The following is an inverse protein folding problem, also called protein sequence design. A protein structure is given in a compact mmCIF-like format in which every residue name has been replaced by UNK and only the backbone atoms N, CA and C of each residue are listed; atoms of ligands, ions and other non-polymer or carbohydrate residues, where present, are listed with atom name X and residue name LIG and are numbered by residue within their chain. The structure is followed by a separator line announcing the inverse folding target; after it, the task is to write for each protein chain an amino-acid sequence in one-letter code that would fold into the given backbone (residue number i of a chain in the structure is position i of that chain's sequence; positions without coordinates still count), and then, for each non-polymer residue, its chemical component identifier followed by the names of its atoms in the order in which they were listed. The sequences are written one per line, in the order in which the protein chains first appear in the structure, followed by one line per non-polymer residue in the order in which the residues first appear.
data_IF_351288967371
#
_entry.id   IF_351288967371
#
_cell.length_a   1.000
_cell.length_b   1.000
_cell.length_c   1.000
_cell.angle_alpha   90.00
_cell.angle_beta   90.00
_cell.angle_gamma   90.00
#
_symmetry.space_group_name_H-M   'P 1'
#
loop_
_entity.id
_entity.type
_entity.pdbx_description
1 polymer ?
#
# COMPACT_ATOMS: atom_id res chain seq x y z
N UNK A 1 27.18 44.83 -36.48
CA UNK A 1 26.42 44.83 -34.84
C UNK A 1 26.04 43.36 -34.96
N UNK A 2 26.51 42.49 -34.18
CA UNK A 2 26.34 41.01 -34.23
C UNK A 2 24.86 40.99 -33.79
N UNK A 3 23.92 40.66 -34.59
CA UNK A 3 22.67 40.21 -33.38
C UNK A 3 23.39 38.48 -33.33
N UNK A 4 23.63 38.42 -31.60
CA UNK A 4 23.67 37.21 -31.68
C UNK A 4 22.40 36.64 -31.41
N UNK A 5 22.52 35.81 -31.73
CA UNK A 5 20.96 34.80 -32.07
C UNK A 5 20.47 34.54 -30.51
N UNK A 6 19.69 35.08 -30.08
CA UNK A 6 19.02 35.28 -28.54
C UNK A 6 18.31 33.85 -28.72
N UNK A 7 19.06 32.11 -28.88
CA UNK A 7 18.36 31.27 -28.99
C UNK A 7 17.95 30.86 -27.55
N UNK A 8 17.92 31.30 -26.20
CA UNK A 8 17.73 31.03 -24.94
C UNK A 8 16.09 30.56 -25.06
N UNK A 9 15.15 31.35 -25.64
CA UNK A 9 13.58 31.28 -25.58
C UNK A 9 13.31 30.02 -26.43
N UNK A 10 14.16 29.50 -27.36
CA UNK A 10 13.68 28.79 -28.23
C UNK A 10 14.80 27.05 -27.50
N UNK A 11 15.76 27.06 -26.96
CA UNK A 11 16.09 26.08 -25.52
C UNK A 11 15.05 25.77 -24.37
N UNK A 12 14.33 27.35 -23.88
CA UNK A 12 13.19 27.29 -23.00
C UNK A 12 11.83 26.30 -23.65
N UNK A 13 11.36 26.62 -24.37
CA UNK A 13 10.47 25.96 -25.46
C UNK A 13 10.49 24.78 -25.10
N UNK A 14 11.89 24.10 -25.90
CA UNK A 14 12.20 22.71 -26.42
C UNK A 14 12.39 21.89 -24.26
N UNK A 15 12.95 22.82 -24.04
CA UNK A 15 13.08 22.23 -22.72
C UNK A 15 11.53 22.03 -21.73
N UNK A 16 11.10 22.67 -21.70
CA UNK A 16 8.88 22.60 -21.78
C UNK A 16 8.69 21.74 -22.30
N UNK A 17 8.84 21.66 -23.98
CA UNK A 17 8.30 20.05 -24.46
C UNK A 17 8.49 18.88 -24.13
N UNK A 18 10.12 18.75 -23.61
CA UNK A 18 10.41 17.86 -22.93
C UNK A 18 9.98 17.35 -21.81
N UNK A 19 10.49 18.76 -20.90
CA UNK A 19 9.35 17.95 -19.54
C UNK A 19 8.22 17.50 -19.53
N UNK A 20 7.51 18.05 -20.61
CA UNK A 20 5.77 17.82 -20.89
C UNK A 20 6.21 16.25 -20.66
N UNK A 21 6.57 15.90 -22.43
CA UNK A 21 6.51 14.51 -22.84
C UNK A 21 7.34 13.29 -21.56
N UNK A 22 8.87 13.19 -21.00
CA UNK A 22 8.82 12.58 -20.19
C UNK A 22 7.74 12.58 -19.21
N UNK A 23 7.11 13.74 -18.39
CA UNK A 23 6.04 13.87 -17.50
C UNK A 23 4.71 12.78 -18.06
N UNK A 24 4.18 12.84 -19.39
CA UNK A 24 3.28 12.06 -20.30
C UNK A 24 3.56 10.61 -20.44
N UNK A 25 4.97 10.06 -20.31
CA UNK A 25 5.49 8.96 -20.26
C UNK A 25 5.50 8.09 -18.83
N UNK A 26 5.49 8.90 -18.38
CA UNK A 26 5.68 8.65 -16.53
C UNK A 26 4.38 8.27 -16.13
N UNK A 27 3.17 9.26 -16.69
CA UNK A 27 2.09 8.75 -16.27
C UNK A 27 1.35 7.83 -17.07
N UNK A 28 2.34 7.58 -18.53
CA UNK A 28 1.41 6.26 -18.84
C UNK A 28 1.87 5.08 -18.32
N UNK A 29 3.49 5.09 -17.54
CA UNK A 29 4.04 3.83 -17.11
C UNK A 29 3.24 3.99 -16.16
N UNK A 30 3.79 4.48 -15.56
CA UNK A 30 2.32 4.54 -13.85
C UNK A 30 0.90 3.70 -14.32
N UNK A 31 0.25 4.15 -15.67
CA UNK A 31 -0.92 3.47 -15.62
C UNK A 31 -1.37 1.97 -16.46
N UNK A 32 -0.22 1.91 -16.82
CA UNK A 32 0.58 0.13 -17.52
C UNK A 32 0.82 -0.69 -15.82
N UNK A 33 1.95 -0.48 -15.00
CA UNK A 33 2.16 -0.79 -13.61
C UNK A 33 0.31 -1.49 -12.72
N UNK A 34 -0.36 0.32 -12.96
CA UNK A 34 -1.47 -0.49 -11.98
C UNK A 34 -2.28 -1.13 -12.57
N UNK A 35 -2.39 -1.09 -13.80
CA UNK A 35 -3.38 -2.48 -14.76
C UNK A 35 -2.36 -3.58 -14.45
N UNK A 36 -1.48 -4.19 -14.39
CA UNK A 36 -1.15 -5.18 -14.19
C UNK A 36 -1.02 -5.17 -12.70
N UNK A 37 -1.35 -4.52 -11.70
CA UNK A 37 -1.66 -4.78 -10.47
C UNK A 37 -2.73 -5.35 -10.18
N UNK A 38 -4.02 -4.41 -11.07
CA UNK A 38 -5.25 -4.79 -10.84
C UNK A 38 -5.66 -6.29 -11.12
N UNK A 39 -5.16 -6.70 -12.65
CA UNK A 39 -4.79 -7.40 -13.28
C UNK A 39 -4.72 -9.35 -12.35
N UNK A 40 -3.55 -8.49 -11.86
CA UNK A 40 -2.60 -9.84 -10.86
C UNK A 40 -3.70 -9.91 -9.74
N UNK A 41 -4.27 -8.54 -8.63
CA UNK A 41 -4.92 -8.88 -8.16
C UNK A 41 -6.74 -9.55 -7.92
N UNK A 42 -7.10 -9.41 -9.83
CA UNK A 42 -8.81 -10.19 -10.16
C UNK A 42 -7.73 -11.56 -9.82
N UNK A 43 -6.44 -11.99 -11.01
CA UNK A 43 -6.52 -13.31 -10.95
C UNK A 43 -6.03 -13.85 -9.62
N UNK A 44 -5.44 -13.64 -8.69
CA UNK A 44 -5.15 -13.67 -7.35
C UNK A 44 -6.34 -14.13 -6.32
N UNK A 45 -7.50 -13.46 -6.62
CA UNK A 45 -8.94 -13.81 -6.31
C UNK A 45 -9.88 -14.51 -7.24
N UNK A 46 -9.30 -15.26 -8.36
CA UNK A 46 -10.28 -16.01 -9.29
C UNK A 46 -10.91 -15.53 -10.09
N UNK A 47 -11.08 -14.56 -10.79
CA UNK A 47 -11.03 -13.78 -11.43
C UNK A 47 -10.04 -14.07 -13.23
N UNK A 48 -10.48 -14.60 -13.92
CA UNK A 48 -9.46 -15.20 -14.84
C UNK A 48 -9.98 -15.23 -16.46
N UNK A 49 -11.63 -15.15 -16.44
CA UNK A 49 -11.66 -14.85 -17.54
C UNK A 49 -11.97 -13.34 -18.74
N UNK A 50 -12.48 -13.87 -19.75
CA UNK A 50 -12.09 -13.09 -20.84
C UNK A 50 -12.57 -11.70 -20.54
N UNK A 51 -13.27 -11.66 -19.87
CA UNK A 51 -13.93 -10.25 -19.10
C UNK A 51 -12.88 -9.48 -18.50
N UNK A 52 -11.62 -10.18 -17.40
CA UNK A 52 -11.17 -9.00 -16.94
C UNK A 52 -10.23 -8.20 -17.72
N UNK A 53 -9.75 -8.81 -19.05
CA UNK A 53 -9.19 -7.50 -19.75
C UNK A 53 -9.48 -6.42 -20.42
N UNK A 54 -11.28 -6.48 -20.57
CA UNK A 54 -11.51 -5.29 -20.49
C UNK A 54 -12.27 -4.78 -19.22
N UNK A 55 -12.41 -4.70 -18.49
CA UNK A 55 -12.73 -4.71 -16.86
C UNK A 55 -11.46 -3.55 -16.64
N UNK A 56 -10.22 -4.45 -16.24
CA UNK A 56 -8.68 -3.23 -16.64
C UNK A 56 -8.47 -2.46 -17.48
N UNK A 57 -9.19 -2.45 -18.61
CA UNK A 57 -8.59 -1.49 -19.26
C UNK A 57 -9.07 -0.04 -19.26
N UNK A 58 -10.66 -0.54 -19.22
CA UNK A 58 -11.87 0.17 -19.02
C UNK A 58 -11.77 1.21 -17.58
N UNK A 59 -10.91 0.41 -16.53
CA UNK A 59 -11.08 0.66 -15.07
C UNK A 59 -12.66 0.36 -14.43
N UNK A 60 -13.47 -0.21 -14.81
CA UNK A 60 -14.70 -0.79 -14.45
C UNK A 60 -15.34 -1.96 -14.47
N UNK A 61 -15.34 -2.13 -13.21
CA UNK A 61 -15.93 -3.57 -12.40
C UNK A 61 -16.84 -4.12 -12.73
N UNK A 62 -17.81 -3.28 -13.62
CA UNK A 62 -18.97 -3.54 -13.91
C UNK A 62 -18.76 -4.51 -15.11
N UNK A 63 -17.83 -4.12 -16.33
CA UNK A 63 -17.63 -5.23 -16.98
C UNK A 63 -16.78 -6.29 -16.91
N UNK A 64 -17.13 -6.59 -15.61
CA UNK A 64 -16.73 -8.47 -15.48
C UNK A 64 -18.10 -9.06 -15.45
N UNK A 65 -17.19 -10.54 -16.25
CA UNK A 65 -19.03 -11.37 -16.04
C UNK A 65 -19.46 -11.17 -14.29
N UNK A 66 -20.90 -11.16 -14.48
CA UNK A 66 -21.61 -11.34 -13.05
C UNK A 66 -21.21 -12.21 -11.85
N UNK A 67 -20.98 -13.32 -12.71
CA UNK A 67 -20.58 -14.75 -12.23
C UNK A 67 -19.03 -14.78 -11.34
N UNK A 68 -18.43 -14.08 -12.12
CA UNK A 68 -16.72 -14.12 -12.04
C UNK A 68 -16.69 -13.03 -10.68
N UNK A 69 -17.39 -11.91 -11.01
CA UNK A 69 -17.78 -10.52 -10.25
C UNK A 69 -17.86 -11.21 -8.51
N UNK A 70 -18.88 -11.55 -8.52
CA UNK A 70 -19.26 -12.42 -7.40
C UNK A 70 -18.41 -13.53 -6.54
N UNK A 71 -17.76 -14.10 -7.34
CA UNK A 71 -17.12 -15.13 -6.85
C UNK A 71 -15.78 -13.86 -6.45
N UNK A 72 -15.39 -12.57 -6.78
CA UNK A 72 -14.24 -12.42 -6.84
C UNK A 72 -14.44 -11.62 -5.47
N UNK A 73 -15.99 -10.60 -5.20
CA UNK A 73 -16.16 -10.33 -4.23
C UNK A 73 -16.39 -10.73 -2.74
N UNK A 74 -16.77 -12.02 -2.56
CA UNK A 74 -17.14 -12.98 -1.32
C UNK A 74 -15.55 -13.06 -1.07
N UNK A 75 -14.65 -13.88 -2.15
CA UNK A 75 -13.22 -14.10 -1.49
C UNK A 75 -12.62 -12.94 -1.04
N UNK A 76 -12.97 -11.81 -1.51
CA UNK A 76 -12.02 -10.26 -1.31
C UNK A 76 -13.02 -9.96 0.54
N UNK A 77 -13.92 -10.08 0.50
CA UNK A 77 -14.57 -10.04 1.80
C UNK A 77 -14.27 -10.68 2.84
N UNK A 78 -14.06 -12.19 2.28
CA UNK A 78 -13.41 -12.84 3.44
C UNK A 78 -11.76 -12.85 3.94
N UNK A 79 -11.36 -11.96 2.74
CA UNK A 79 -9.93 -11.75 3.10
C UNK A 79 -9.87 -10.45 3.59
N UNK A 80 -10.26 -9.47 3.53
CA UNK A 80 -10.57 -8.66 4.31
C UNK A 80 -11.40 -8.29 6.06
N UNK A 81 -11.95 -9.84 6.21
CA UNK A 81 -12.44 -9.98 7.67
C UNK A 81 -10.84 -10.53 8.20
N UNK A 82 -10.08 -11.73 7.48
CA UNK A 82 -8.87 -11.92 7.49
C UNK A 82 -8.09 -11.07 8.52
N UNK A 83 -7.66 -9.96 7.36
CA UNK A 83 -6.96 -9.12 7.89
C UNK A 83 -7.04 -8.54 9.03
N UNK A 84 -8.07 -8.19 9.35
CA UNK A 84 -8.98 -7.42 10.42
C UNK A 84 -8.47 -7.93 11.51
N UNK A 85 -8.89 -9.18 11.60
CA UNK A 85 -9.07 -9.68 12.35
C UNK A 85 -7.70 -9.89 13.24
N UNK A 86 -6.64 -10.31 12.06
CA UNK A 86 -4.70 -10.50 12.16
C UNK A 86 -4.69 -9.31 12.68
N UNK A 87 -5.01 -8.14 12.45
CA UNK A 87 -4.58 -6.77 12.97
C UNK A 87 -5.31 -6.70 14.42
N UNK A 88 -5.96 -6.89 14.43
CA UNK A 88 -6.91 -6.81 15.93
C UNK A 88 -5.64 -7.65 16.78
N UNK A 89 -5.19 -9.23 16.42
CA UNK A 89 -4.62 -9.81 17.56
C UNK A 89 -3.26 -9.29 17.51
N UNK A 90 -2.90 -8.76 16.77
CA UNK A 90 -1.15 -8.17 16.18
C UNK A 90 -0.54 -9.67 15.97
N UNK A 91 -1.55 -10.85 15.20
CA UNK A 91 -0.68 -11.66 14.38
C UNK A 91 0.24 -11.85 13.00
N UNK A 92 1.97 -12.50 13.47
CA UNK A 92 2.23 -12.07 12.26
C UNK A 92 2.10 -12.22 10.72
N UNK A 93 1.02 -12.71 10.96
CA UNK A 93 0.40 -12.97 9.64
C UNK A 93 -0.37 -11.90 9.04
N UNK A 94 -1.01 -10.76 9.62
CA UNK A 94 -1.14 -9.73 9.21
C UNK A 94 -0.07 -8.70 8.41
N UNK A 95 -0.66 -8.48 7.15
CA UNK A 95 -0.02 -7.80 6.41
C UNK A 95 -0.90 -6.66 5.86
N UNK A 96 -0.17 -5.62 6.26
CA UNK A 96 -1.08 -4.26 5.43
C UNK A 96 -0.75 -4.15 4.60
N UNK A 97 0.08 -4.24 3.19
CA UNK A 97 0.15 -4.11 1.96
C UNK A 97 -1.07 -5.29 1.51
N UNK A 98 -0.91 -6.46 1.96
CA UNK A 98 -2.08 -7.62 1.25
C UNK A 98 -3.64 -6.33 2.02
N UNK A 99 -3.70 -5.92 3.17
CA UNK A 99 -5.13 -5.34 3.59
C UNK A 99 -5.42 -4.01 2.59
N UNK A 100 -4.35 -3.28 2.28
CA UNK A 100 -4.62 -1.93 1.25
C UNK A 100 -5.06 -2.52 -0.01
N UNK A 101 -5.04 -3.31 -0.65
CA UNK A 101 -4.51 -4.02 -2.14
C UNK A 101 -6.13 -4.72 -1.83
N UNK A 102 -6.65 -5.46 -0.96
CA UNK A 102 -7.73 -5.99 -0.65
C UNK A 102 -9.12 -5.04 -0.54
N UNK A 103 -8.78 -3.93 -0.14
CA UNK A 103 -9.63 -2.70 0.82
C UNK A 103 -9.90 -1.55 -0.66
N UNK A 104 -8.86 -1.65 -1.15
CA UNK A 104 -8.93 -1.04 -2.63
C UNK A 104 -9.40 -2.11 -3.85
N UNK A 105 -9.32 -3.15 -3.98
CA UNK A 105 -9.98 -3.57 -4.61
C UNK A 105 -11.53 -4.02 -4.23
N UNK A 106 -11.76 -3.97 -3.39
CA UNK A 106 -13.57 -4.23 -2.76
C UNK A 106 -13.89 -2.27 -3.03
N UNK A 107 -13.24 -1.27 -3.33
CA UNK A 107 -13.88 -0.45 -3.35
C UNK A 107 -14.06 -0.10 -4.91
N UNK A 108 -12.86 -0.71 -5.76
CA UNK A 108 -13.22 -1.07 -7.09
C UNK A 108 -14.40 -1.78 -7.45
N UNK A 109 -14.64 -2.79 -7.23
CA UNK A 109 -15.71 -3.93 -7.48
C UNK A 109 -16.85 -3.03 -7.10
N UNK A 110 -16.76 -2.13 -6.00
CA UNK A 110 -18.30 -1.54 -5.97
C UNK A 110 -18.54 -0.36 -6.89
N UNK A 111 -17.65 -0.24 -7.68
CA UNK A 111 -17.43 1.36 -8.56
C UNK A 111 -17.52 2.74 -7.67
N UNK A 112 -16.76 2.59 -6.37
CA UNK A 112 -16.92 3.58 -5.51
C UNK A 112 -15.16 4.09 -5.67
N UNK A 113 -14.75 3.57 -6.30
CA UNK A 113 -13.08 3.72 -6.41
C UNK A 113 -12.50 3.42 -7.98
N UNK A 114 -11.87 4.51 -8.52
CA UNK A 114 -10.70 4.33 -9.63
C UNK A 114 -9.65 3.16 -9.58
N UNK A 115 -8.97 2.24 -10.18
CA UNK A 115 -7.70 1.70 -9.46
C UNK A 115 -6.66 2.31 -10.53
N UNK A 116 -6.92 2.71 -12.06
CA UNK A 116 -5.53 3.33 -12.62
C UNK A 116 -5.47 5.12 -12.71
N UNK A 117 -6.58 5.72 -12.15
CA UNK A 117 -6.29 6.92 -11.73
C UNK A 117 -5.45 6.92 -10.11
N UNK A 118 -5.16 8.12 -9.95
CA UNK A 118 -4.33 8.24 -8.98
C UNK A 118 -5.77 9.32 -7.97
N UNK A 119 -6.19 8.96 -7.06
CA UNK A 119 -6.74 9.40 -5.88
C UNK A 119 -6.52 10.82 -5.56
N UNK A 120 -7.06 11.67 -6.42
CA UNK A 120 -6.61 12.78 -6.15
C UNK A 120 -6.10 13.87 -5.27
N UNK A 121 -4.86 13.82 -4.47
CA UNK A 121 -3.91 13.97 -3.80
C UNK A 121 -5.22 14.72 -2.67
N UNK A 122 -5.54 13.91 -1.96
CA UNK A 122 -6.63 13.93 -0.83
C UNK A 122 -5.74 15.07 0.19
N UNK A 123 -6.13 16.37 -0.23
CA UNK A 123 -5.64 17.59 0.52
C UNK A 123 -5.27 17.32 2.01
N UNK A 124 -3.89 16.84 2.17
CA UNK A 124 -3.15 16.24 3.13
C UNK A 124 -3.53 17.23 4.37
N UNK A 125 -4.58 16.23 5.52
CA UNK A 125 -5.39 16.35 6.26
C UNK A 125 -4.71 16.15 7.36
N UNK A 126 -3.12 16.86 7.43
CA UNK A 126 -2.34 16.63 8.55
C UNK A 126 -3.10 15.92 9.81
N UNK A 127 -2.79 14.86 10.32
CA UNK A 127 -2.86 14.19 11.28
C UNK A 127 -2.87 15.04 12.47
N UNK A 128 -4.50 15.77 12.86
CA UNK A 128 -4.36 16.55 14.09
C UNK A 128 -4.31 15.90 15.37
N UNK A 129 -2.92 14.69 15.89
CA UNK A 129 -3.52 13.72 17.06
C UNK A 129 -1.72 13.61 17.07
N UNK A 130 -0.64 14.29 17.31
CA UNK A 130 0.67 13.98 18.37
C UNK A 130 0.58 13.94 19.43
N UNK A 131 -0.39 12.52 19.93
CA UNK A 131 -0.80 12.22 21.03
C UNK A 131 0.28 13.42 22.01
N UNK A 132 -0.06 13.76 23.67
CA UNK A 132 0.65 14.33 24.33
C UNK A 132 1.65 13.49 25.11
N UNK A 133 2.89 13.90 25.07
CA UNK A 133 4.04 13.47 25.50
C UNK A 133 3.37 13.85 26.92
N UNK A 134 3.33 12.76 27.82
CA UNK A 134 2.66 12.73 29.26
C UNK A 134 4.52 12.89 30.20
N UNK A 135 5.14 14.44 30.12
CA UNK A 135 5.69 14.71 30.70
C UNK A 135 5.44 14.13 32.16
N UNK A 136 6.08 13.05 32.83
CA UNK A 136 6.20 12.41 33.71
C UNK A 136 7.37 13.38 34.46
N UNK A 137 7.08 13.80 35.39
CA UNK A 137 6.95 14.84 36.30
C UNK A 137 7.73 13.90 37.48
N UNK A 138 9.20 13.93 37.43
CA UNK A 138 9.70 12.69 39.25
C UNK A 138 9.29 13.07 40.04
N UNK A 139 8.61 11.85 40.47
CA UNK A 139 8.85 11.79 42.49
C UNK A 139 9.67 11.53 42.48
N UNK A 140 10.76 11.59 43.13
CA UNK A 140 11.95 11.36 43.71
C UNK A 140 11.07 10.31 45.38
N UNK A 141 11.47 9.35 45.05
CA UNK A 141 11.01 8.83 46.84
C UNK A 141 12.32 7.51 46.84
N UNK A 142 13.75 7.81 47.48
CA UNK A 142 14.59 7.29 47.85
C UNK A 142 13.89 5.68 48.39
N UNK A 143 14.75 4.38 47.92
CA UNK A 143 15.05 3.08 48.84
C UNK A 143 15.94 2.35 48.23
N UNK A 144 16.96 2.55 48.48
CA UNK A 144 17.81 1.67 48.12
C UNK A 144 17.69 0.02 48.70
N UNK A 145 18.20 -0.82 47.70
CA UNK A 145 18.30 -1.87 48.07
C UNK A 145 19.55 -2.85 46.79
N UNK A 146 20.35 -3.66 47.59
CA UNK A 146 21.40 -4.15 46.78
C UNK A 146 20.78 -5.25 46.43
N UNK A 147 21.31 -5.95 45.18
CA UNK A 147 20.49 -7.22 45.08
C UNK A 147 20.97 -7.38 43.17
N UNK A 148 22.23 -8.05 42.82
CA UNK A 148 22.13 -9.27 41.72
C UNK A 148 21.63 -8.94 40.70
N UNK A 149 22.36 -9.18 39.36
CA UNK A 149 21.66 -9.71 37.92
C UNK A 149 21.89 -10.51 38.02
N UNK A 150 20.33 -11.55 37.49
CA UNK A 150 20.65 -13.08 37.32
C UNK A 150 20.92 -13.25 35.97
N UNK A 151 22.51 -13.84 35.97
CA UNK A 151 22.79 -14.31 34.35
C UNK A 151 22.26 -15.76 33.89
N UNK A 152 22.25 -15.73 33.17
CA UNK A 152 21.22 -17.18 32.45
C UNK A 152 22.12 -18.81 33.21
N UNK A 153 21.68 -19.36 33.30
CA UNK A 153 21.95 -21.15 33.32
C UNK A 153 21.41 -21.47 31.72
N UNK A 154 22.36 -21.94 30.97
CA UNK A 154 22.77 -22.85 30.61
C UNK A 154 21.79 -24.16 30.69
N UNK A 155 21.00 -25.10 29.58
CA UNK A 155 20.57 -26.36 30.28
C UNK A 155 21.56 -27.20 30.60
N UNK A 156 21.69 -27.95 31.46
CA UNK A 156 22.14 -29.49 31.61
C UNK A 156 22.34 -30.54 30.42
N UNK A 157 22.84 -30.88 29.64
CA UNK A 157 22.95 -32.54 28.96
C UNK A 157 23.21 -33.46 30.00
N UNK A 158 22.17 -34.25 30.31
CA UNK A 158 22.43 -35.76 30.69
C UNK A 158 22.90 -36.55 29.78
N UNK A 159 24.10 -37.10 29.42
CA UNK A 159 24.44 -38.00 28.36
C UNK A 159 23.87 -39.72 29.38
N UNK A 160 22.96 -40.45 28.76
CA UNK A 160 22.38 -41.35 29.29
C UNK A 160 24.31 -42.53 28.75
N UNK A 161 23.95 -43.21 29.65
CA UNK A 161 25.68 -44.15 29.60
C UNK A 161 24.33 -45.20 28.66
N UNK A 162 25.39 -46.02 27.66
CA UNK A 162 25.27 -47.38 26.91
C UNK A 162 26.77 -47.73 27.05
#
# INVERSE_FOLDING_TARGET
MTATDDLAPLIEILAARIRRQVEEKRTSDRVAVRGLELHAALRRYGASGPSVAEAVRLDDAARLDPAERDGVVERVEREIGRQARFSRSRDPRYDINRHIVVTRLRRWLDGKAAWLQEPPAAATKKPAGRGKTRRRKGASADAGHRGALPQRRPPRRHATKV
#
